data_IF_854331472929
#
_entry.id   IF_854331472929
#
_cell.length_a   1.000
_cell.length_b   1.000
_cell.length_c   1.000
_cell.angle_alpha   90.00
_cell.angle_beta   90.00
_cell.angle_gamma   90.00
#
_symmetry.space_group_name_H-M   'P 1'
#
loop_
_entity.id
_entity.type
_entity.pdbx_description
1 polymer ?
#
# COMPACT_ATOMS: atom_id res chain seq x y z
N UNK A 1 -16.84 19.18 -12.06
CA UNK A 1 -18.88 19.51 -11.81
C UNK A 1 -18.77 21.41 -11.14
N UNK A 2 -17.50 21.64 -9.89
CA UNK A 2 -17.89 22.87 -8.94
C UNK A 2 -17.69 24.44 -9.71
N UNK A 3 -16.19 23.36 -10.88
CA UNK A 3 -15.56 24.74 -11.52
C UNK A 3 -16.53 25.29 -12.55
N UNK A 4 -17.21 24.27 -13.40
CA UNK A 4 -18.03 24.71 -14.30
C UNK A 4 -19.38 25.99 -14.51
N UNK A 5 -19.64 25.74 -12.72
CA UNK A 5 -20.49 26.24 -12.33
C UNK A 5 -20.01 27.66 -12.10
N UNK A 6 -19.24 27.86 -11.26
CA UNK A 6 -18.95 29.50 -11.46
C UNK A 6 -18.20 29.92 -11.92
N UNK A 7 -17.60 29.08 -13.53
CA UNK A 7 -17.47 29.89 -14.99
C UNK A 7 -18.35 30.36 -15.74
N UNK A 8 -19.49 29.39 -15.53
CA UNK A 8 -20.62 29.63 -15.91
C UNK A 8 -21.59 30.92 -15.11
N UNK A 9 -21.70 30.91 -13.81
CA UNK A 9 -22.36 32.07 -12.78
C UNK A 9 -20.94 33.40 -13.32
N UNK A 10 -19.93 33.50 -13.58
CA UNK A 10 -18.99 34.38 -13.95
C UNK A 10 -19.43 35.16 -15.16
N UNK A 11 -19.44 34.19 -15.79
CA UNK A 11 -19.98 34.86 -17.65
C UNK A 11 -21.23 35.71 -17.69
N UNK A 12 -22.26 34.74 -16.70
CA UNK A 12 -23.85 35.09 -16.73
C UNK A 12 -23.56 36.78 -15.96
N UNK A 13 -22.67 37.18 -14.83
CA UNK A 13 -23.12 38.50 -14.28
C UNK A 13 -21.88 39.39 -14.95
N UNK A 14 -20.91 39.05 -15.66
CA UNK A 14 -20.40 39.82 -16.86
C UNK A 14 -21.18 40.43 -17.67
N UNK A 15 -22.67 39.19 -18.32
CA UNK A 15 -23.49 39.89 -19.70
C UNK A 15 -24.36 40.40 -18.68
N UNK A 16 -25.05 40.31 -17.43
CA UNK A 16 -25.83 41.26 -16.96
C UNK A 16 -25.48 42.72 -16.77
N UNK A 17 -24.21 42.80 -16.38
CA UNK A 17 -23.47 44.12 -16.03
C UNK A 17 -23.37 44.80 -17.43
N UNK A 18 -22.71 44.17 -18.44
CA UNK A 18 -22.45 44.48 -19.73
C UNK A 18 -24.33 45.28 -20.36
N UNK A 19 -25.40 44.19 -20.50
CA UNK A 19 -26.79 45.08 -20.72
C UNK A 19 -27.19 45.48 -19.59
N UNK A 20 -27.25 45.84 -18.58
CA UNK A 20 -27.30 47.13 -17.92
C UNK A 20 -26.75 48.27 -18.16
N UNK A 21 -25.24 48.32 -17.96
CA UNK A 21 -24.70 49.45 -18.73
C UNK A 21 -25.24 50.03 -19.93
N UNK A 22 -25.52 48.85 -20.93
CA UNK A 22 -25.95 49.59 -22.27
C UNK A 22 -27.76 50.28 -22.03
N UNK A 23 -28.21 49.28 -21.26
CA UNK A 23 -29.74 50.54 -20.60
C UNK A 23 -29.49 51.61 -19.80
N UNK A 24 -28.37 51.95 -19.35
CA UNK A 24 -28.48 53.00 -18.61
C UNK A 24 -28.04 54.06 -19.42
N UNK A 25 -27.33 53.68 -20.82
CA UNK A 25 -26.88 54.48 -21.38
C UNK A 25 -27.87 54.83 -22.73
N UNK A 26 -28.64 53.85 -23.05
CA UNK A 26 -30.07 53.82 -23.94
C UNK A 26 -31.00 54.95 -23.09
N UNK A 27 -30.86 54.95 -22.71
CA UNK A 27 -32.19 55.60 -21.54
C UNK A 27 -31.52 56.79 -21.23
N UNK A 28 -30.65 57.27 -21.16
CA UNK A 28 -29.71 58.89 -20.85
C UNK A 28 -29.64 59.10 -22.33
N UNK A 29 -29.78 58.90 -23.18
CA UNK A 29 -29.51 58.98 -24.46
C UNK A 29 -31.06 59.70 -25.22
N UNK A 30 -32.40 58.69 -24.57
CA UNK A 30 -33.71 59.17 -24.81
C UNK A 30 -34.07 60.81 -23.45
N UNK A 31 -33.47 60.68 -22.83
CA UNK A 31 -33.70 61.54 -21.74
C UNK A 31 -32.75 62.77 -22.54
N UNK A 32 -31.80 62.76 -23.00
CA UNK A 32 -30.93 63.95 -23.89
C UNK A 32 -31.83 64.20 -25.25
N UNK A 33 -32.37 63.62 -25.78
CA UNK A 33 -33.33 63.98 -26.83
C UNK A 33 -34.61 64.16 -26.73
N UNK A 34 -35.27 63.92 -25.62
CA UNK A 34 -36.43 64.70 -24.98
C UNK A 34 -36.48 66.53 -24.52
N UNK A 35 -35.34 66.46 -23.92
CA UNK A 35 -34.82 67.68 -23.38
C UNK A 35 -34.19 68.45 -24.38
N UNK A 36 -33.59 68.63 -25.81
CA UNK A 36 -33.13 68.52 -26.65
C UNK A 36 -34.46 69.06 -27.56
N UNK A 37 -35.33 68.59 -27.97
CA UNK A 37 -36.43 68.75 -28.17
C UNK A 37 -37.03 69.87 -27.34
N UNK A 38 -37.28 69.41 -26.30
CA UNK A 38 -38.05 70.49 -25.21
C UNK A 38 -37.65 71.94 -25.79
N UNK A 39 -36.12 71.95 -25.74
CA UNK A 39 -35.65 73.41 -25.95
C UNK A 39 -35.71 73.66 -27.49
N UNK A 40 -35.64 73.26 -28.23
CA UNK A 40 -35.73 73.26 -29.85
C UNK A 40 -37.34 74.21 -30.05
N UNK A 41 -38.48 73.71 -28.91
CA UNK A 41 -39.31 74.06 -29.19
C UNK A 41 -39.93 74.59 -28.26
N UNK A 42 -39.04 75.30 -27.19
CA UNK A 42 -39.40 76.47 -26.01
C UNK A 42 -38.80 77.23 -27.28
N UNK A 43 -37.62 77.16 -28.04
CA UNK A 43 -36.95 78.74 -28.80
C UNK A 43 -38.28 78.58 -30.00
N UNK A 44 -38.67 77.70 -30.89
CA UNK A 44 -39.35 78.07 -32.05
C UNK A 44 -40.69 78.54 -31.63
N UNK A 45 -41.17 78.71 -30.00
CA UNK A 45 -42.29 78.72 -29.61
C UNK A 45 -42.41 80.80 -29.74
N UNK A 46 -40.97 81.30 -28.48
CA UNK A 46 -40.76 82.17 -28.27
C UNK A 46 -40.38 83.03 -29.91
N UNK A 47 -39.92 82.52 -31.24
CA UNK A 47 -39.65 83.01 -32.46
C UNK A 47 -41.18 83.69 -32.66
N UNK A 48 -42.11 82.55 -32.59
CA UNK A 48 -43.86 81.91 -33.63
C UNK A 48 -44.00 83.24 -32.48
N UNK A 49 -44.01 83.29 -31.23
CA UNK A 49 -45.06 84.49 -30.34
C UNK A 49 -44.62 86.06 -30.55
N UNK A 50 -43.17 85.79 -30.89
CA UNK A 50 -42.20 87.59 -31.55
C UNK A 50 -42.53 87.93 -32.92
N UNK A 51 -42.77 86.77 -33.64
CA UNK A 51 -42.54 87.29 -35.03
C UNK A 51 -43.98 86.44 -35.96
N UNK A 52 -45.09 86.46 -35.74
CA UNK A 52 -46.12 85.85 -35.94
C UNK A 52 -45.94 85.35 -37.59
N UNK A 53 -45.58 86.56 -38.66
CA UNK A 53 -45.43 86.39 -39.66
C UNK A 53 -44.22 85.58 -40.36
N UNK A 54 -43.62 84.67 -39.35
CA UNK A 54 -42.38 84.02 -39.94
C UNK A 54 -42.93 83.13 -40.86
N UNK A 55 -42.08 82.63 -42.03
CA UNK A 55 -42.69 81.50 -42.43
C UNK A 55 -42.30 80.06 -41.90
N UNK A 56 -42.91 79.05 -41.98
CA UNK A 56 -42.54 77.87 -41.81
C UNK A 56 -40.43 77.40 -42.11
N UNK A 57 -40.83 77.45 -43.18
CA UNK A 57 -39.10 77.26 -44.08
C UNK A 57 -37.88 78.30 -43.48
N UNK A 58 -38.71 79.43 -43.04
CA UNK A 58 -37.45 80.60 -42.29
C UNK A 58 -37.19 79.68 -41.27
N UNK A 59 -37.97 79.59 -40.60
CA UNK A 59 -37.74 78.66 -39.38
C UNK A 59 -36.46 77.31 -39.34
N UNK A 60 -37.28 76.95 -39.97
CA UNK A 60 -36.53 75.24 -40.98
C UNK A 60 -34.81 75.97 -41.21
N UNK A 61 -34.67 77.21 -42.04
CA UNK A 61 -33.57 78.00 -42.48
C UNK A 61 -32.21 77.83 -41.54
N UNK A 62 -33.34 79.25 -40.24
CA UNK A 62 -32.40 79.04 -39.14
C UNK A 62 -31.57 77.63 -38.54
N UNK A 63 -32.98 77.03 -37.86
CA UNK A 63 -32.28 75.87 -37.77
C UNK A 63 -31.33 74.98 -37.83
N UNK A 64 -31.18 75.08 -39.29
CA UNK A 64 -30.52 74.57 -40.05
C UNK A 64 -29.20 75.11 -40.72
N UNK A 65 -28.90 76.78 -40.51
CA UNK A 65 -27.65 77.08 -40.59
C UNK A 65 -26.70 77.10 -39.68
N UNK A 66 -25.78 76.68 -39.91
CA UNK A 66 -24.32 76.40 -39.19
C UNK A 66 -23.75 77.95 -39.00
N UNK A 67 -25.25 78.79 -37.93
CA UNK A 67 -24.39 80.45 -37.55
C UNK A 67 -23.10 80.54 -36.46
N UNK A 68 -22.34 80.95 -37.19
CA UNK A 68 -21.18 81.26 -36.10
C UNK A 68 -21.51 81.79 -34.46
N UNK A 69 -21.20 80.75 -34.23
CA UNK A 69 -21.18 80.54 -32.40
C UNK A 69 -20.89 81.99 -31.44
N UNK A 70 -20.11 82.89 -32.14
CA UNK A 70 -19.48 84.07 -31.52
C UNK A 70 -21.29 85.00 -30.86
N UNK A 71 -21.96 84.92 -31.19
CA UNK A 71 -23.27 85.56 -30.78
C UNK A 71 -23.61 85.41 -29.00
N UNK A 72 -23.27 84.35 -28.60
CA UNK A 72 -23.23 83.50 -27.29
C UNK A 72 -22.57 84.75 -26.39
N UNK A 73 -21.62 84.73 -26.29
CA UNK A 73 -20.29 85.15 -25.56
C UNK A 73 -21.23 87.02 -25.63
N UNK A 74 -21.62 87.65 -26.74
CA UNK A 74 -22.27 88.57 -26.75
C UNK A 74 -23.10 89.25 -25.86
N UNK A 75 -24.32 88.15 -25.76
CA UNK A 75 -25.02 88.18 -24.52
C UNK A 75 -25.04 87.65 -23.12
N UNK A 76 -23.53 87.48 -22.81
CA UNK A 76 -23.04 86.93 -21.55
C UNK A 76 -23.24 85.78 -21.28
N UNK A 77 -23.73 84.64 -22.33
CA UNK A 77 -23.94 82.88 -22.36
C UNK A 77 -22.65 82.73 -22.60
N UNK A 78 -21.87 81.74 -21.29
CA UNK A 78 -21.13 81.01 -21.83
C UNK A 78 -21.35 80.05 -22.79
N UNK A 79 -20.81 79.49 -23.50
CA UNK A 79 -20.69 78.31 -24.59
C UNK A 79 -20.44 76.96 -23.84
N UNK A 80 -19.91 77.10 -22.45
CA UNK A 80 -19.24 75.71 -22.36
C UNK A 80 -20.18 75.43 -21.46
N UNK A 81 -20.80 76.51 -20.31
CA UNK A 81 -21.99 76.19 -19.40
C UNK A 81 -23.06 75.99 -19.63
N UNK A 82 -23.64 76.98 -20.95
CA UNK A 82 -25.15 76.62 -21.15
C UNK A 82 -25.60 76.07 -22.34
N UNK A 83 -24.66 75.27 -23.46
CA UNK A 83 -24.79 74.63 -24.36
C UNK A 83 -24.23 73.35 -24.01
N UNK A 84 -24.44 72.81 -22.69
CA UNK A 84 -23.37 71.98 -22.14
C UNK A 84 -24.26 70.48 -22.48
N UNK A 85 -25.13 70.38 -23.34
CA UNK A 85 -26.43 69.77 -24.04
C UNK A 85 -25.78 68.72 -24.83
N UNK A 86 -25.10 69.54 -25.67
CA UNK A 86 -24.52 69.28 -26.73
C UNK A 86 -22.98 69.09 -26.88
N UNK A 87 -22.31 69.05 -25.83
CA UNK A 87 -20.82 69.03 -25.30
C UNK A 87 -20.64 67.41 -24.51
N UNK A 88 -21.88 67.40 -23.61
CA UNK A 88 -22.44 66.62 -22.76
C UNK A 88 -22.48 64.75 -23.44
N UNK A 89 -23.72 65.08 -24.67
CA UNK A 89 -23.83 63.99 -25.31
C UNK A 89 -22.65 63.47 -26.00
N UNK A 90 -21.58 64.54 -26.40
CA UNK A 90 -20.22 64.09 -27.41
C UNK A 90 -19.54 63.22 -26.20
N UNK A 91 -19.37 63.95 -24.73
CA UNK A 91 -18.39 63.39 -23.63
C UNK A 91 -18.88 61.91 -23.65
N UNK A 92 -20.47 62.00 -23.38
CA UNK A 92 -21.12 61.08 -22.84
C UNK A 92 -20.88 59.55 -24.01
N UNK A 93 -21.17 59.63 -25.31
CA UNK A 93 -20.39 58.59 -26.09
C UNK A 93 -18.65 58.35 -26.03
N UNK A 94 -18.18 59.66 -25.93
CA UNK A 94 -16.69 59.25 -25.39
C UNK A 94 -16.59 58.08 -24.58
N UNK A 95 -16.92 58.60 -23.24
CA UNK A 95 -16.99 57.60 -22.09
C UNK A 95 -17.73 56.35 -22.07
N UNK A 96 -18.98 56.22 -22.90
CA UNK A 96 -19.20 55.15 -23.41
C UNK A 96 -18.66 53.90 -24.04
N UNK A 97 -17.97 54.54 -24.97
CA UNK A 97 -16.80 53.95 -26.02
C UNK A 97 -15.70 53.58 -24.98
N UNK A 98 -14.73 54.31 -24.34
CA UNK A 98 -14.07 53.94 -23.48
C UNK A 98 -14.32 52.62 -22.42
N UNK A 99 -15.50 52.67 -21.64
CA UNK A 99 -15.86 51.96 -21.11
C UNK A 99 -15.96 50.30 -21.30
N UNK A 100 -16.18 50.22 -22.38
CA UNK A 100 -16.65 49.19 -23.49
C UNK A 100 -15.43 48.73 -24.06
N UNK A 101 -14.48 49.01 -24.08
CA UNK A 101 -13.22 49.22 -24.48
C UNK A 101 -12.01 48.19 -23.10
N UNK A 102 -12.20 49.33 -21.80
CA UNK A 102 -11.51 48.95 -20.58
C UNK A 102 -12.84 47.37 -20.51
N UNK A 103 -13.75 47.11 -20.59
CA UNK A 103 -14.48 45.69 -20.15
C UNK A 103 -14.11 44.76 -21.06
N UNK A 104 -13.93 44.84 -22.29
CA UNK A 104 -13.74 44.26 -23.88
C UNK A 104 -12.20 43.64 -23.41
N UNK A 105 -11.39 44.48 -22.73
CA UNK A 105 -9.78 44.44 -22.26
C UNK A 105 -9.96 43.35 -21.03
N UNK A 106 -11.00 43.53 -20.37
CA UNK A 106 -11.16 43.21 -18.50
C UNK A 106 -11.35 41.13 -18.84
N UNK A 107 -12.67 40.68 -19.89
CA UNK A 107 -12.86 39.70 -20.22
C UNK A 107 -11.43 39.37 -21.09
N UNK A 108 -11.22 39.55 -21.97
CA UNK A 108 -9.55 39.45 -22.46
C UNK A 108 -8.99 38.53 -21.54
N UNK A 109 -8.59 39.43 -20.48
CA UNK A 109 -7.35 39.01 -19.80
C UNK A 109 -8.19 37.54 -18.57
N UNK A 110 -9.56 38.22 -17.89
CA UNK A 110 -9.76 37.02 -17.69
C UNK A 110 -10.25 35.42 -18.32
N UNK A 111 -10.24 35.50 -19.59
CA UNK A 111 -10.62 34.35 -20.60
C UNK A 111 -9.33 33.55 -20.67
N UNK A 112 -7.84 34.85 -20.86
CA UNK A 112 -6.59 34.11 -20.83
C UNK A 112 -6.42 33.49 -19.59
N UNK A 113 -6.57 33.80 -18.56
CA UNK A 113 -6.32 33.36 -16.96
C UNK A 113 -7.03 31.89 -16.53
N UNK A 114 -8.47 31.72 -17.71
CA UNK A 114 -8.76 30.67 -17.37
C UNK A 114 -8.32 29.42 -18.19
N UNK A 115 -7.44 30.03 -19.59
CA UNK A 115 -7.22 29.14 -20.19
C UNK A 115 -5.99 28.35 -19.97
N UNK A 116 -5.16 29.31 -19.07
CA UNK A 116 -4.02 28.89 -18.33
C UNK A 116 -4.49 28.31 -17.10
N UNK A 117 -5.37 28.49 -16.26
CA UNK A 117 -5.20 27.52 -15.81
C UNK A 117 -6.07 26.09 -15.74
N UNK A 118 -6.59 26.16 -17.08
CA UNK A 118 -7.68 24.99 -17.29
C UNK A 118 -5.83 23.81 -17.65
N UNK A 119 -5.10 24.65 -18.63
CA UNK A 119 -4.00 23.80 -19.27
C UNK A 119 -2.90 23.28 -18.31
N UNK A 120 -2.92 24.26 -16.97
CA UNK A 120 -1.95 23.57 -16.04
C UNK A 120 -2.42 22.37 -15.36
N UNK A 121 -4.32 22.17 -15.07
CA UNK A 121 -5.00 21.68 -14.63
C UNK A 121 -4.61 19.74 -15.62
N UNK A 122 -5.03 20.33 -16.66
CA UNK A 122 -4.60 19.30 -17.65
C UNK A 122 -3.56 18.55 -17.85
N UNK A 123 -2.47 19.09 -18.01
CA UNK A 123 -0.67 18.56 -17.51
C UNK A 123 -0.84 17.89 -16.32
N UNK A 124 -1.25 18.09 -15.05
CA UNK A 124 -1.55 17.61 -13.93
C UNK A 124 -1.95 16.59 -14.03
N UNK A 125 -3.35 15.91 -14.87
CA UNK A 125 -4.68 15.16 -15.32
C UNK A 125 -3.32 13.94 -16.23
N UNK A 126 -2.51 14.24 -17.04
CA UNK A 126 -1.45 13.68 -17.73
C UNK A 126 -0.84 12.99 -16.98
N UNK A 127 -0.09 14.05 -16.38
CA UNK A 127 1.03 13.05 -15.35
C UNK A 127 0.64 11.96 -14.76
N UNK A 128 -0.94 12.02 -13.95
CA UNK A 128 -1.03 11.07 -13.31
C UNK A 128 -2.15 9.83 -14.13
N UNK A 129 -1.82 10.38 -15.69
CA UNK A 129 -2.72 9.25 -15.94
C UNK A 129 -1.47 7.87 -16.61
N UNK A 130 -0.13 9.07 -17.08
CA UNK A 130 1.35 7.97 -17.04
C UNK A 130 1.50 7.55 -15.65
N UNK A 131 1.70 8.08 -14.53
CA UNK A 131 1.96 7.15 -13.90
C UNK A 131 1.49 5.97 -13.35
N UNK A 132 -0.15 6.28 -13.48
CA UNK A 132 -1.28 4.67 -13.62
C UNK A 132 -0.67 3.54 -14.57
N UNK A 133 0.03 4.27 -15.95
CA UNK A 133 0.14 3.45 -16.96
C UNK A 133 1.80 2.81 -16.46
N UNK A 134 2.64 3.20 -15.75
CA UNK A 134 3.38 2.84 -15.55
C UNK A 134 3.40 1.75 -14.59
N UNK A 135 2.23 1.84 -13.40
CA UNK A 135 2.27 1.01 -12.44
C UNK A 135 1.56 -0.24 -13.18
N UNK A 136 0.52 -0.15 -13.86
CA UNK A 136 -0.07 -0.94 -14.96
C UNK A 136 1.07 -2.48 -15.35
N UNK A 137 2.28 -1.31 -16.14
CA UNK A 137 3.25 -2.26 -16.49
C UNK A 137 4.36 -3.00 -15.02
N UNK A 138 4.04 -2.63 -13.53
CA UNK A 138 4.44 -3.25 -12.79
C UNK A 138 5.81 -2.54 -12.33
N UNK A 139 5.68 -1.37 -12.93
CA UNK A 139 7.25 -0.47 -12.78
C UNK A 139 6.81 0.33 -10.98
N UNK A 140 6.94 0.03 -10.01
CA UNK A 140 6.98 0.56 -8.63
C UNK A 140 7.56 1.70 -8.49
N UNK A 141 9.18 1.86 -9.40
CA UNK A 141 9.79 2.92 -8.99
C UNK A 141 9.71 4.12 -9.41
N UNK A 142 8.77 5.05 -9.02
CA UNK A 142 8.00 5.84 -9.39
C UNK A 142 8.05 6.84 -8.23
N UNK A 143 8.76 7.84 -8.63
CA UNK A 143 8.90 9.17 -7.79
C UNK A 143 7.47 10.15 -7.92
N UNK A 144 6.21 9.45 -6.75
CA UNK A 144 5.24 9.94 -6.97
C UNK A 144 5.13 10.96 -5.24
N UNK A 145 5.88 12.52 -5.32
CA UNK A 145 5.08 13.09 -4.08
C UNK A 145 4.49 14.31 -4.52
N UNK A 146 3.45 14.31 -3.75
CA UNK A 146 2.57 16.17 -3.86
C UNK A 146 3.51 16.78 -3.16
N UNK A 147 3.96 17.81 -3.73
CA UNK A 147 4.02 18.91 -3.11
C UNK A 147 3.03 20.33 -2.33
N UNK A 148 1.98 20.28 -2.63
CA UNK A 148 1.03 21.64 -2.70
C UNK A 148 -0.23 20.50 -2.19
N UNK A 149 -0.83 21.76 -1.65
CA UNK A 149 -2.08 21.25 -0.69
C UNK A 149 -3.36 21.08 -1.44
N UNK A 150 -2.99 20.87 -2.72
CA UNK A 150 -3.79 20.61 -4.11
C UNK A 150 -4.75 19.05 -3.32
N UNK A 151 -6.33 18.96 -4.52
CA UNK A 151 -7.24 17.76 -4.21
C UNK A 151 -5.97 16.47 -5.66
N UNK A 152 -4.87 17.26 -6.27
CA UNK A 152 -4.42 16.95 -7.38
C UNK A 152 -3.28 15.86 -6.60
N UNK A 153 -2.49 16.57 -5.62
CA UNK A 153 -1.59 16.39 -4.47
C UNK A 153 -2.04 15.49 -3.74
N UNK A 154 -2.81 15.21 -2.87
CA UNK A 154 -3.81 14.26 -1.84
C UNK A 154 -3.69 13.13 -2.60
N UNK A 155 -4.72 13.24 -4.12
CA UNK A 155 -4.52 12.11 -4.69
C UNK A 155 -3.67 11.58 -5.13
N UNK A 156 -2.25 12.51 -5.93
CA UNK A 156 -0.46 11.60 -5.54
C UNK A 156 0.00 11.23 -4.15
N UNK A 157 -0.51 11.51 -3.15
CA UNK A 157 0.08 10.75 -1.86
C UNK A 157 -0.73 9.37 -1.56
N UNK A 158 -1.72 9.37 -2.03
CA UNK A 158 -2.66 8.07 -2.01
C UNK A 158 -2.34 7.10 -3.10
N UNK A 159 -2.00 7.88 -4.26
CA UNK A 159 -1.09 6.59 -5.37
C UNK A 159 -0.07 6.67 -4.95
N UNK A 160 0.98 7.16 -4.09
CA UNK A 160 2.37 6.52 -3.26
C UNK A 160 2.19 5.61 -2.50
N UNK A 161 1.07 5.75 -1.37
CA UNK A 161 0.82 4.80 -0.64
C UNK A 161 0.60 3.70 -1.29
N UNK A 162 -0.19 3.39 -2.03
CA UNK A 162 -0.75 2.35 -2.91
C UNK A 162 0.32 1.59 -3.52
N UNK A 163 1.41 2.74 -4.24
CA UNK A 163 2.56 1.75 -5.45
C UNK A 163 3.36 1.09 -4.35
N UNK A 164 3.58 1.58 -3.17
CA UNK A 164 4.29 1.61 -1.72
C UNK A 164 3.78 0.35 -1.55
N UNK A 165 2.58 -0.21 -1.28
CA UNK A 165 2.19 -1.27 -0.67
C UNK A 165 2.29 -2.36 -2.10
N UNK A 166 2.12 -2.22 -3.29
CA UNK A 166 1.84 -2.87 -4.21
C UNK A 166 3.27 -3.35 -4.52
N UNK A 167 4.66 -2.49 -4.06
CA UNK A 167 6.03 -3.04 -4.22
C UNK A 167 6.31 -3.84 -3.31
N UNK A 168 5.86 -3.68 -2.09
CA UNK A 168 6.09 -4.72 -0.98
C UNK A 168 5.23 -5.65 -1.10
N UNK A 169 4.18 -6.15 -1.72
CA UNK A 169 3.43 -7.22 -2.67
C UNK A 169 4.08 -8.35 -3.05
N UNK A 170 4.75 -7.55 -4.16
CA UNK A 170 5.32 -7.66 -5.31
C UNK A 170 6.59 -8.47 -4.88
N UNK A 171 7.45 -8.06 -4.04
CA UNK A 171 8.71 -8.07 -3.26
C UNK A 171 8.56 -9.24 -2.51
N UNK A 172 7.42 -9.28 -1.80
CA UNK A 172 7.30 -10.57 -0.79
C UNK A 172 6.89 -12.23 -1.16
N UNK A 173 5.81 -11.54 -2.72
CA UNK A 173 5.41 -12.69 -3.46
C UNK A 173 7.25 -13.39 -4.76
N UNK A 174 8.30 -12.37 -4.84
CA UNK A 174 8.97 -12.73 -5.19
C UNK A 174 9.77 -13.54 -4.16
N UNK A 175 10.17 -13.03 -3.12
CA UNK A 175 10.95 -14.07 -1.65
C UNK A 175 9.94 -15.26 -1.56
N UNK A 176 8.41 -15.30 -0.98
CA UNK A 176 7.65 -16.73 -1.59
C UNK A 176 8.40 -17.81 -2.47
N UNK A 177 8.49 -16.96 -3.61
CA UNK A 177 8.70 -17.93 -4.83
C UNK A 177 9.59 -18.16 -4.69
N UNK A 178 11.03 -17.51 -4.32
CA UNK A 178 12.16 -18.17 -4.22
C UNK A 178 12.54 -19.04 -3.02
N UNK A 179 11.95 -18.82 -1.93
CA UNK A 179 11.96 -20.12 -0.81
C UNK A 179 10.61 -21.46 -1.35
N UNK A 180 9.72 -21.76 -2.05
CA UNK A 180 9.12 -22.24 -2.59
C UNK A 180 9.85 -23.28 -3.75
N UNK A 181 11.23 -22.51 -4.64
CA UNK A 181 11.52 -23.09 -5.30
C UNK A 181 12.41 -23.78 -4.56
N UNK A 182 13.39 -23.31 -3.24
CA UNK A 182 14.18 -24.11 -2.64
C UNK A 182 13.93 -25.54 -2.29
N UNK A 183 12.47 -25.39 -1.51
CA UNK A 183 12.05 -26.34 -0.84
C UNK A 183 11.45 -27.49 -1.67
N UNK A 184 11.28 -26.89 -3.37
CA UNK A 184 11.24 -27.84 -4.36
C UNK A 184 12.39 -28.82 -4.71
N UNK A 185 13.29 -27.93 -4.65
CA UNK A 185 14.83 -28.52 -4.85
C UNK A 185 15.24 -29.23 -3.73
N UNK A 186 15.05 -29.14 -2.48
CA UNK A 186 15.53 -29.81 -1.55
C UNK A 186 14.54 -30.84 -1.22
N UNK A 187 13.72 -30.83 -1.07
CA UNK A 187 12.83 -31.94 -1.83
C UNK A 187 13.00 -33.06 -2.15
N UNK A 188 13.50 -32.87 -4.05
CA UNK A 188 14.25 -33.86 -4.99
C UNK A 188 15.27 -34.45 -4.18
N UNK A 189 15.91 -33.84 -3.61
CA UNK A 189 17.63 -34.10 -2.89
C UNK A 189 16.70 -35.07 -2.30
N UNK A 190 16.12 -35.07 -1.62
CA UNK A 190 16.09 -35.94 0.02
C UNK A 190 15.30 -37.05 -0.35
N UNK A 191 14.43 -37.03 -1.53
CA UNK A 191 13.62 -38.61 -2.18
C UNK A 191 14.59 -39.01 -3.00
N UNK A 192 15.70 -38.17 -3.86
CA UNK A 192 16.47 -39.15 -4.43
C UNK A 192 17.17 -40.20 -4.06
N UNK A 193 18.12 -39.54 -2.84
CA UNK A 193 18.99 -40.67 -1.93
C UNK A 193 18.42 -41.90 -2.01
N UNK A 194 17.11 -41.88 -1.24
CA UNK A 194 16.62 -43.14 -0.24
C UNK A 194 16.04 -44.05 -2.03
N UNK A 195 15.46 -43.07 -2.97
CA UNK A 195 15.32 -44.35 -4.14
C UNK A 195 16.41 -44.64 -4.74
N UNK A 196 17.51 -44.38 -4.52
CA UNK A 196 18.93 -44.75 -5.73
C UNK A 196 19.12 -45.31 -4.89
N UNK A 197 19.17 -45.40 -3.11
CA UNK A 197 19.65 -47.49 -2.18
C UNK A 197 18.53 -47.98 -3.04
N UNK A 198 17.38 -47.91 -2.54
CA UNK A 198 16.19 -48.96 -3.49
C UNK A 198 16.46 -49.62 -4.51
N UNK A 199 16.84 -48.81 -5.68
CA UNK A 199 16.91 -49.30 -6.99
C UNK A 199 18.16 -50.10 -6.94
N UNK A 200 19.72 -49.37 -6.44
CA UNK A 200 20.76 -50.53 -5.96
C UNK A 200 20.56 -51.85 -5.28
N UNK A 201 19.72 -51.65 -4.88
CA UNK A 201 19.15 -52.60 -3.40
C UNK A 201 18.26 -53.89 -3.92
N UNK A 202 17.91 -53.20 -5.29
CA UNK A 202 17.14 -54.26 -5.69
C UNK A 202 17.75 -54.82 -7.73
N UNK A 203 18.43 -53.89 -8.02
CA UNK A 203 19.60 -54.28 -8.85
C UNK A 203 20.41 -55.50 -8.54
N UNK A 204 20.63 -55.48 -7.34
CA UNK A 204 21.73 -56.16 -6.39
C UNK A 204 20.96 -57.57 -6.61
N UNK A 205 19.79 -57.51 -6.22
CA UNK A 205 18.43 -58.99 -5.66
C UNK A 205 18.07 -59.30 -6.53
N UNK A 206 18.18 -59.02 -7.97
CA UNK A 206 17.92 -59.34 -9.38
C UNK A 206 18.86 -59.89 -9.84
N UNK A 207 20.07 -58.83 -9.93
CA UNK A 207 21.41 -59.56 -10.41
C UNK A 207 21.60 -60.84 -10.22
N UNK A 208 21.40 -61.24 -8.69
CA UNK A 208 22.02 -61.97 -7.91
C UNK A 208 21.15 -63.25 -7.39
N UNK A 209 20.20 -64.04 -8.25
CA UNK A 209 18.91 -64.56 -7.84
C UNK A 209 20.14 -66.11 -6.69
N UNK A 210 20.69 -66.63 -6.68
CA UNK A 210 21.57 -67.23 -5.91
C UNK A 210 22.03 -66.81 -4.73
N UNK A 211 22.02 -65.64 -4.86
CA UNK A 211 22.18 -64.60 -2.89
C UNK A 211 22.29 -65.69 -1.84
N UNK A 212 23.01 -65.75 -1.07
CA UNK A 212 22.66 -66.35 0.40
C UNK A 212 21.98 -65.37 0.83
N UNK A 213 21.06 -66.68 1.78
CA UNK A 213 19.86 -65.93 2.53
C UNK A 213 20.42 -64.81 3.67
N UNK A 214 21.49 -64.67 4.34
CA UNK A 214 21.78 -62.84 5.07
C UNK A 214 21.85 -62.08 4.41
N UNK A 215 22.96 -62.26 2.86
CA UNK A 215 22.60 -61.28 1.77
C UNK A 215 21.70 -60.65 1.15
N UNK A 216 20.37 -61.49 1.02
CA UNK A 216 19.05 -61.26 0.76
C UNK A 216 18.50 -60.53 1.50
N UNK A 217 18.45 -60.89 2.96
CA UNK A 217 17.76 -59.95 3.81
C UNK A 217 18.37 -59.02 4.47
N UNK A 218 19.91 -58.24 4.08
CA UNK A 218 20.22 -57.30 4.60
C UNK A 218 19.23 -56.10 3.18
N UNK A 219 19.83 -56.60 2.10
CA UNK A 219 18.53 -55.86 0.64
C UNK A 219 17.52 -55.65 1.16
N UNK A 220 16.80 -56.65 1.49
CA UNK A 220 15.44 -56.43 1.92
C UNK A 220 15.39 -55.35 2.65
N UNK A 221 15.88 -55.36 4.08
CA UNK A 221 16.23 -54.80 5.16
C UNK A 221 16.61 -53.17 5.13
N UNK A 222 17.39 -53.28 4.04
CA UNK A 222 17.91 -51.81 3.47
C UNK A 222 16.51 -50.65 2.76
N UNK A 223 15.72 -52.05 1.92
CA UNK A 223 14.67 -51.51 1.05
C UNK A 223 13.55 -51.12 1.70
N UNK A 224 13.61 -52.10 2.87
CA UNK A 224 11.93 -51.70 3.99
C UNK A 224 12.13 -50.61 4.75
N UNK A 225 13.86 -50.16 5.51
CA UNK A 225 14.39 -48.63 6.15
C UNK A 225 14.31 -47.73 5.08
N UNK A 226 14.72 -47.82 3.61
CA UNK A 226 14.50 -46.54 2.71
C UNK A 226 12.74 -46.13 2.49
N UNK A 227 12.24 -46.76 2.53
CA UNK A 227 10.52 -46.87 1.99
C UNK A 227 10.19 -46.34 3.77
N UNK A 228 10.31 -47.00 4.73
CA UNK A 228 9.83 -45.87 5.82
C UNK A 228 10.63 -44.23 5.86
N UNK A 229 12.16 -44.11 5.29
CA UNK A 229 11.90 -42.85 5.63
C UNK A 229 11.05 -42.25 4.73
N UNK A 230 10.84 -42.34 3.58
CA UNK A 230 10.15 -41.61 2.43
C UNK A 230 8.89 -41.74 3.11
N UNK A 231 8.40 -42.39 3.94
CA UNK A 231 7.07 -42.02 4.53
C UNK A 231 6.87 -41.19 5.21
N UNK A 232 8.08 -41.46 6.28
CA UNK A 232 8.28 -40.40 7.05
C UNK A 232 8.81 -38.82 7.08
N UNK A 233 9.43 -38.57 5.84
CA UNK A 233 9.55 -37.56 4.84
C UNK A 233 8.34 -36.74 4.71
N UNK A 234 7.01 -37.82 3.87
CA UNK A 234 6.05 -37.43 3.41
C UNK A 234 5.22 -36.85 4.33
N UNK A 235 4.92 -37.49 5.87
CA UNK A 235 3.92 -37.05 7.07
C UNK A 235 4.71 -35.89 6.89
N UNK A 236 5.93 -35.39 7.43
CA UNK A 236 6.50 -34.23 7.72
C UNK A 236 6.15 -33.17 6.71
N UNK A 237 6.47 -33.46 5.24
CA UNK A 237 6.01 -32.12 4.62
C UNK A 237 4.33 -31.86 4.45
N UNK A 238 3.96 -33.04 4.63
CA UNK A 238 2.09 -32.74 5.07
C UNK A 238 1.99 -31.92 6.14
N UNK A 239 2.78 -31.90 7.26
CA UNK A 239 2.74 -31.44 8.60
C UNK A 239 3.05 -29.96 7.98
N UNK A 240 4.12 -29.78 7.83
CA UNK A 240 4.95 -28.65 7.03
C UNK A 240 4.11 -27.58 6.48
N UNK A 241 2.57 -28.02 5.30
CA UNK A 241 2.18 -27.96 4.37
C UNK A 241 1.20 -27.22 5.34
N UNK A 242 0.40 -28.18 6.16
CA UNK A 242 -0.56 -27.65 7.02
C UNK A 242 -0.94 -26.21 7.78
N UNK A 243 1.19 -25.90 8.37
CA UNK A 243 1.13 -24.72 8.37
C UNK A 243 1.34 -23.47 7.92
N UNK A 244 1.93 -24.07 6.61
CA UNK A 244 2.32 -22.51 5.83
C UNK A 244 0.71 -21.90 5.64
N UNK A 245 -0.20 -22.69 5.26
CA UNK A 245 -1.57 -22.36 5.00
C UNK A 245 -2.49 -21.92 6.07
N UNK A 246 -1.58 -21.31 7.31
CA UNK A 246 -2.55 -21.14 8.47
C UNK A 246 -4.19 -21.60 8.56
N UNK A 247 -3.92 -23.16 7.98
CA UNK A 247 -5.04 -23.81 8.64
C UNK A 247 -5.08 -24.33 9.87
N UNK A 248 -4.07 -24.09 10.62
CA UNK A 248 -4.02 -24.88 11.57
C UNK A 248 -4.94 -23.81 12.52
N UNK A 249 -5.97 -24.13 13.42
CA UNK A 249 -7.01 -23.83 14.82
C UNK A 249 -6.42 -24.58 15.97
N UNK A 250 -5.35 -23.79 16.43
CA UNK A 250 -4.68 -24.44 18.00
C UNK A 250 -6.02 -24.48 18.76
N UNK A 251 -6.24 -25.97 19.54
CA UNK A 251 -7.03 -26.17 19.89
C UNK A 251 -6.70 -26.23 21.82
N UNK A 252 -6.35 -24.75 21.94
CA UNK A 252 -5.67 -24.54 23.34
C UNK A 252 -6.23 -24.96 24.88
N UNK A 253 -5.98 -25.60 25.52
CA UNK A 253 -6.10 -26.39 26.67
C UNK A 253 -5.41 -26.01 27.75
N UNK A 254 -5.75 -25.63 29.09
CA UNK A 254 -5.04 -25.72 30.44
C UNK A 254 -4.98 -27.20 30.39
N UNK A 255 -3.39 -27.36 30.62
CA UNK A 255 -2.29 -28.99 30.79
C UNK A 255 -1.67 -28.49 31.63
N UNK A 256 -1.20 -29.82 32.31
CA UNK A 256 -0.28 -29.49 33.35
C UNK A 256 0.94 -30.04 32.81
N UNK A 257 2.30 -29.77 32.88
CA UNK A 257 3.62 -29.48 32.87
C UNK A 257 4.23 -30.57 33.04
N UNK A 258 3.92 -31.94 34.04
CA UNK A 258 3.84 -33.02 34.53
C UNK A 258 3.17 -33.94 32.55
N UNK A 259 1.96 -33.62 32.66
CA UNK A 259 1.13 -34.38 31.72
C UNK A 259 1.87 -34.22 29.89
N UNK A 260 2.15 -32.89 30.15
CA UNK A 260 3.03 -32.92 28.67
C UNK A 260 4.23 -33.52 28.38
N UNK A 261 5.30 -32.64 29.57
CA UNK A 261 6.20 -33.75 29.56
C UNK A 261 6.54 -35.16 29.29
N UNK A 262 5.63 -35.62 30.14
CA UNK A 262 5.78 -37.38 29.85
C UNK A 262 4.88 -38.17 28.49
N UNK A 263 4.12 -37.10 28.31
CA UNK A 263 3.35 -37.99 27.10
C UNK A 263 4.28 -37.68 25.53
N UNK A 264 5.50 -36.29 25.80
CA UNK A 264 6.55 -35.94 24.86
C UNK A 264 7.65 -37.26 25.22
N UNK A 265 7.62 -37.43 26.11
CA UNK A 265 9.03 -38.55 26.50
C UNK A 265 8.13 -39.76 26.02
N UNK A 266 7.27 -40.01 26.17
CA UNK A 266 6.59 -41.63 26.17
C UNK A 266 7.07 -41.87 24.60
N UNK A 267 6.66 -40.58 23.78
CA UNK A 267 6.83 -40.67 22.56
C UNK A 267 7.76 -41.25 21.68
N UNK A 268 8.95 -40.91 22.73
CA UNK A 268 10.20 -41.09 22.08
C UNK A 268 11.22 -42.09 22.75
N UNK A 269 11.00 -42.56 24.22
CA UNK A 269 11.39 -44.01 24.81
C UNK A 269 12.19 -44.40 23.99
N UNK A 270 11.23 -45.54 23.09
CA UNK A 270 11.57 -46.12 22.24
C UNK A 270 13.15 -45.87 21.95
N UNK A 271 13.23 -44.76 20.94
CA UNK A 271 14.82 -43.83 20.83
C UNK A 271 16.03 -43.82 21.72
N UNK A 272 15.53 -43.57 23.42
CA UNK A 272 16.10 -43.00 24.19
C UNK A 272 16.94 -44.49 24.30
N UNK A 273 15.90 -45.70 24.60
CA UNK A 273 16.41 -47.04 24.94
C UNK A 273 17.11 -47.57 23.54
N UNK A 274 17.19 -47.48 22.47
CA UNK A 274 18.45 -48.08 21.52
C UNK A 274 19.27 -47.32 21.52
N UNK A 275 19.39 -46.40 22.43
CA UNK A 275 21.00 -45.62 22.46
C UNK A 275 21.52 -45.52 23.90
N UNK A 276 21.23 -46.31 25.21
CA UNK A 276 21.04 -46.33 26.06
C UNK A 276 21.08 -44.73 26.76
N UNK A 277 20.22 -43.82 26.81
CA UNK A 277 19.88 -42.33 27.19
C UNK A 277 19.55 -42.01 27.90
N UNK A 278 19.38 -42.00 29.44
CA UNK A 278 18.97 -41.61 30.32
C UNK A 278 18.13 -40.15 30.49
N UNK A 279 16.60 -39.81 30.41
CA UNK A 279 16.24 -38.39 29.93
C UNK A 279 15.90 -38.07 31.62
N UNK A 280 16.30 -37.61 32.32
CA UNK A 280 15.92 -36.95 33.55
C UNK A 280 15.04 -35.26 33.59
N UNK A 281 13.90 -35.50 34.32
CA UNK A 281 13.03 -34.42 34.29
C UNK A 281 13.52 -33.76 35.80
N UNK A 282 13.30 -32.46 35.61
CA UNK A 282 13.46 -31.68 36.76
C UNK A 282 12.43 -30.40 37.20
N UNK A 283 11.28 -30.51 37.88
CA UNK A 283 10.38 -29.82 37.93
C UNK A 283 10.11 -28.93 39.25
N UNK A 284 10.62 -27.75 39.14
CA UNK A 284 11.21 -27.10 40.08
C UNK A 284 9.19 -26.60 40.82
N UNK A 285 8.29 -26.19 40.24
CA UNK A 285 7.25 -26.02 40.68
C UNK A 285 6.14 -26.27 39.58
N UNK A 286 4.72 -27.10 40.00
CA UNK A 286 4.05 -27.69 39.20
C UNK A 286 2.94 -26.29 38.59
N UNK A 287 3.14 -26.51 37.26
CA UNK A 287 2.00 -25.50 36.91
C UNK A 287 1.17 -26.04 35.74
N UNK A 288 0.50 -25.13 35.10
CA UNK A 288 -0.66 -25.22 34.14
C UNK A 288 0.15 -24.45 32.23
N UNK A 289 0.00 -25.02 31.32
CA UNK A 289 0.32 -24.20 30.19
C UNK A 289 -1.09 -24.20 29.39
N UNK A 290 -1.52 -22.93 28.78
CA UNK A 290 -2.34 -22.90 27.66
C UNK A 290 -2.01 -23.21 26.96
N UNK A 291 -1.99 -24.48 26.25
CA UNK A 291 -1.31 -25.40 24.66
C UNK A 291 -2.41 -26.20 24.33
N UNK A 292 -2.01 -26.23 22.67
CA UNK A 292 -2.62 -27.37 21.77
C UNK A 292 -1.76 -28.59 22.23
N UNK A 293 -2.27 -29.62 23.19
CA UNK A 293 -1.44 -30.98 23.63
C UNK A 293 -0.65 -31.49 22.96
N UNK A 294 -1.06 -31.85 21.95
CA UNK A 294 -1.09 -32.95 20.39
C UNK A 294 0.32 -31.93 19.63
N UNK A 295 0.36 -31.33 19.11
CA UNK A 295 1.01 -30.29 18.69
C UNK A 295 2.56 -30.18 19.27
N UNK A 296 2.04 -29.29 20.89
CA UNK A 296 2.98 -29.39 21.61
C UNK A 296 4.09 -30.68 21.88
N UNK A 297 3.48 -32.02 22.18
CA UNK A 297 3.67 -32.96 22.22
C UNK A 297 4.91 -33.13 20.93
N UNK A 298 4.15 -33.00 19.60
CA UNK A 298 4.95 -33.08 18.49
C UNK A 298 6.32 -31.91 18.45
N UNK A 299 5.99 -30.96 18.80
CA UNK A 299 7.07 -29.99 19.04
C UNK A 299 8.45 -30.51 20.08
N UNK A 300 8.37 -30.85 21.36
CA UNK A 300 9.06 -31.13 22.03
C UNK A 300 9.58 -32.57 22.03
N UNK A 301 9.09 -33.28 20.93
CA UNK A 301 9.21 -34.80 21.20
C UNK A 301 10.41 -34.65 19.95
N UNK A 302 10.53 -33.52 18.93
CA UNK A 302 11.10 -32.99 17.67
C UNK A 302 11.90 -32.64 18.01
N UNK A 303 12.23 -31.49 19.19
CA UNK A 303 13.55 -31.30 19.95
C UNK A 303 14.50 -32.90 20.92
N UNK A 304 13.57 -32.56 21.90
CA UNK A 304 14.11 -34.32 22.68
C UNK A 304 14.67 -35.12 21.71
N UNK A 305 14.29 -35.83 20.63
CA UNK A 305 14.91 -36.58 19.89
C UNK A 305 16.54 -36.20 18.73
N UNK A 306 16.31 -35.01 18.27
CA UNK A 306 17.06 -34.03 18.02
C UNK A 306 18.57 -34.18 19.59
N UNK A 307 18.58 -33.97 20.98
CA UNK A 307 19.01 -33.89 21.52
C UNK A 307 19.68 -35.13 21.92
N UNK A 308 18.97 -36.44 21.79
CA UNK A 308 19.12 -37.56 21.95
C UNK A 308 19.51 -38.23 20.65
N UNK A 309 19.87 -37.95 18.82
CA UNK A 309 20.52 -38.24 18.10
C UNK A 309 21.91 -37.75 18.28
N UNK A 310 22.03 -36.64 18.76
CA UNK A 310 22.93 -36.05 18.97
C UNK A 310 24.18 -35.92 20.15
N UNK A 311 23.93 -36.95 21.06
CA UNK A 311 24.03 -37.66 22.55
C UNK A 311 24.98 -38.66 22.09
N UNK A 312 26.33 -38.95 22.84
CA UNK A 312 26.65 -39.82 23.15
C UNK A 312 25.63 -41.20 23.38
N UNK A 313 26.55 -42.53 22.93
CA UNK A 313 25.76 -43.49 23.93
C UNK A 313 26.14 -43.22 25.85
N UNK A 314 25.14 -43.67 26.41
CA UNK A 314 25.10 -43.76 27.98
C UNK A 314 25.52 -42.64 28.53
N UNK A 315 24.66 -40.99 27.57
CA UNK A 315 24.59 -40.03 28.17
C UNK A 315 23.72 -39.48 28.59
N UNK A 316 23.34 -38.46 29.11
CA UNK A 316 22.00 -38.27 29.94
C UNK A 316 21.63 -36.94 29.53
N UNK A 317 20.22 -36.77 28.73
CA UNK A 317 19.45 -35.42 28.57
C UNK A 317 18.65 -35.24 29.72
N UNK A 318 18.71 -33.83 29.95
CA UNK A 318 18.11 -32.97 30.78
C UNK A 318 17.08 -32.32 30.54
N UNK A 319 15.48 -32.51 30.82
CA UNK A 319 14.14 -31.38 31.02
C UNK A 319 14.46 -30.34 32.20
N UNK A 320 14.33 -29.32 32.27
CA UNK A 320 14.41 -28.46 33.19
C UNK A 320 13.19 -27.94 33.32
N UNK A 321 11.86 -27.72 33.87
CA UNK A 321 11.17 -26.68 33.77
C UNK A 321 10.69 -26.05 34.83
N UNK A 322 10.59 -24.52 34.67
CA UNK A 322 10.36 -23.21 35.73
C UNK A 322 9.70 -22.47 34.89
N UNK A 323 8.65 -22.00 35.86
CA UNK A 323 7.80 -20.97 35.93
C UNK A 323 8.06 -20.10 36.97
N UNK A 324 7.07 -18.90 35.44
CA UNK A 324 7.64 -17.50 36.85
C UNK A 324 6.64 -16.29 36.04
N UNK A 325 6.28 -14.77 36.66
CA UNK A 325 4.95 -13.90 36.48
C UNK A 325 5.13 -13.86 35.01
N UNK A 326 6.20 -13.87 34.31
CA UNK A 326 6.41 -13.71 33.12
C UNK A 326 5.76 -14.92 31.73
N UNK A 327 6.51 -15.79 31.85
CA UNK A 327 6.80 -16.52 30.99
C UNK A 327 7.22 -18.10 32.01
N UNK A 328 6.54 -19.53 31.29
CA UNK A 328 6.96 -20.32 31.38
C UNK A 328 8.03 -20.98 31.05
N UNK A 329 9.35 -21.87 31.14
CA UNK A 329 10.23 -22.20 30.61
C UNK A 329 10.56 -23.75 30.88
N UNK A 330 10.94 -24.12 29.34
CA UNK A 330 11.26 -25.29 29.31
C UNK A 330 12.80 -25.41 28.89
N UNK A 331 13.94 -26.15 29.55
CA UNK A 331 15.00 -26.18 28.87
C UNK A 331 15.43 -27.62 28.85
N UNK A 332 15.91 -27.93 27.28
CA UNK A 332 16.68 -29.18 27.36
C UNK A 332 18.13 -29.34 26.82
N UNK A 333 18.46 -30.14 27.67
CA UNK A 333 20.10 -29.59 27.67
C UNK A 333 20.67 -31.08 27.19
N UNK A 334 21.38 -31.25 26.30
CA UNK A 334 22.60 -32.82 25.87
C UNK A 334 23.81 -32.61 25.85
N UNK A 335 25.01 -33.47 26.07
CA UNK A 335 26.00 -33.06 25.77
C UNK A 335 26.59 -33.65 24.39
N UNK A 336 26.66 -32.52 23.72
CA UNK A 336 26.89 -32.19 22.42
C UNK A 336 27.15 -30.61 22.09
N UNK A 337 28.18 -29.88 20.95
CA UNK A 337 28.51 -28.70 20.47
C UNK A 337 27.72 -28.82 18.95
N UNK A 338 27.16 -27.65 19.03
CA UNK A 338 26.38 -27.05 17.52
C UNK A 338 28.09 -25.67 17.08
N UNK A 339 28.23 -25.47 16.25
CA UNK A 339 29.11 -24.70 15.69
C UNK A 339 28.32 -23.74 15.61
N UNK A 340 28.89 -22.28 16.38
CA UNK A 340 28.61 -21.08 15.76
C UNK A 340 27.63 -20.65 14.89
N UNK A 341 28.44 -20.84 13.30
CA UNK A 341 28.19 -21.14 12.25
C UNK A 341 26.51 -21.71 11.95
N UNK A 342 26.09 -22.83 12.50
CA UNK A 342 25.22 -23.43 12.30
C UNK A 342 23.93 -23.10 13.71
N UNK A 343 24.52 -22.39 14.40
CA UNK A 343 23.15 -22.33 15.77
C UNK A 343 21.94 -21.48 14.99
N UNK A 344 22.23 -20.96 14.25
CA UNK A 344 20.98 -19.13 13.53
C UNK A 344 20.23 -20.31 12.10
N UNK A 345 20.86 -21.93 11.52
CA UNK A 345 20.96 -22.27 10.75
C UNK A 345 19.98 -23.91 10.88
N UNK A 346 20.02 -24.24 12.33
CA UNK A 346 19.63 -25.45 12.60
C UNK A 346 17.69 -25.57 12.71
N UNK A 347 17.74 -24.02 12.41
CA UNK A 347 15.52 -23.92 12.41
C UNK A 347 15.32 -23.79 11.36
N UNK A 348 16.05 -24.04 9.77
CA UNK A 348 16.03 -24.30 8.86
C UNK A 348 15.48 -25.23 8.23
N UNK A 349 14.24 -25.27 7.18
CA UNK A 349 14.02 -26.41 7.17
C UNK A 349 14.88 -26.72 6.09
N UNK A 350 15.28 -28.60 6.17
CA UNK A 350 15.85 -29.44 5.68
C UNK A 350 17.16 -28.98 6.20
N UNK A 351 17.73 -28.28 6.54
CA UNK A 351 19.40 -28.13 7.46
C UNK A 351 19.38 -29.41 7.93
N UNK A 352 20.58 -29.54 7.53
CA UNK A 352 21.46 -31.33 8.39
C UNK A 352 22.96 -30.47 8.45
N UNK A 353 23.49 -31.17 9.68
CA UNK A 353 25.02 -31.07 9.56
C UNK A 353 25.22 -32.49 8.80
N UNK A 354 26.28 -32.26 7.80
CA UNK A 354 26.80 -33.69 6.91
C UNK A 354 27.85 -34.50 7.52
N UNK A 355 28.22 -34.25 8.95
CA UNK A 355 28.74 -34.88 9.43
C UNK A 355 28.20 -36.32 10.45
N UNK A 356 28.20 -37.33 9.90
CA UNK A 356 27.40 -38.55 10.20
C UNK A 356 26.32 -38.87 9.49
N UNK A 357 25.92 -39.95 9.79
CA UNK A 357 24.53 -40.69 9.27
C UNK A 357 23.43 -40.43 9.75
N UNK A 358 22.79 -38.97 9.90
CA UNK A 358 21.73 -38.90 10.68
C UNK A 358 20.60 -39.20 9.94
N UNK A 359 19.94 -40.06 9.79
CA UNK A 359 18.42 -40.18 9.08
C UNK A 359 17.64 -39.12 9.46
N UNK A 360 18.11 -37.74 9.79
CA UNK A 360 16.97 -36.89 9.54
C UNK A 360 16.83 -35.79 8.94
N UNK A 361 16.26 -35.80 8.21
CA UNK A 361 15.31 -34.98 6.89
C UNK A 361 15.81 -33.59 6.79
N UNK A 362 15.98 -33.42 8.30
CA UNK A 362 16.21 -31.69 8.89
C UNK A 362 14.81 -30.59 8.68
N UNK A 363 13.41 -31.62 8.67
CA UNK A 363 12.61 -30.90 9.11
C UNK A 363 11.80 -30.74 10.62
N UNK A 364 12.26 -31.55 11.53
CA UNK A 364 11.95 -31.70 12.82
C UNK A 364 12.00 -30.64 13.44
N UNK A 365 13.52 -29.69 14.19
CA UNK A 365 13.03 -28.64 14.58
C UNK A 365 12.98 -27.62 14.08
N UNK A 366 12.74 -27.05 12.58
CA UNK A 366 12.05 -25.98 11.88
C UNK A 366 10.08 -26.34 12.22
N UNK A 367 9.80 -27.36 12.51
CA UNK A 367 8.80 -27.81 12.51
C UNK A 367 8.33 -27.80 14.34
N UNK A 368 9.11 -27.83 14.92
CA UNK A 368 9.51 -27.46 16.39
C UNK A 368 8.93 -26.46 16.67
N UNK A 369 9.97 -25.47 15.92
CA UNK A 369 9.98 -23.86 16.00
C UNK A 369 8.52 -23.58 15.79
N UNK A 370 8.02 -23.48 14.79
CA UNK A 370 6.57 -23.17 13.88
C UNK A 370 5.47 -23.53 15.12
N UNK A 371 5.65 -24.74 15.40
CA UNK A 371 4.62 -25.15 16.55
C UNK A 371 4.43 -24.06 17.96
N UNK A 372 5.99 -24.08 18.42
CA UNK A 372 6.28 -23.28 19.75
C UNK A 372 5.31 -21.28 19.22
N UNK A 373 6.12 -21.02 18.43
CA UNK A 373 6.05 -19.74 17.80
C UNK A 373 4.09 -19.59 17.21
N UNK A 374 3.65 -20.12 17.02
CA UNK A 374 2.32 -20.19 16.81
C UNK A 374 1.19 -20.21 17.96
N UNK A 375 1.90 -20.73 18.64
CA UNK A 375 1.42 -21.24 20.05
C UNK A 375 1.57 -19.77 21.11
N UNK A 376 2.25 -18.84 20.82
CA UNK A 376 2.61 -17.81 21.48
C UNK A 376 3.99 -17.89 22.43
N UNK A 377 4.50 -18.89 21.89
CA UNK A 377 5.75 -19.37 22.33
C UNK A 377 6.96 -18.83 21.61
N UNK A 378 8.36 -18.79 22.67
CA UNK A 378 9.62 -18.88 21.42
C UNK A 378 10.73 -19.70 21.90
N UNK A 379 11.24 -20.17 21.08
CA UNK A 379 12.35 -21.31 21.06
C UNK A 379 13.74 -20.51 20.33
N UNK A 380 14.93 -20.24 21.69
CA UNK A 380 16.46 -20.18 21.10
C UNK A 380 17.04 -21.54 21.91
N UNK A 381 18.56 -21.18 20.91
CA UNK A 381 19.55 -22.73 21.40
C UNK A 381 20.42 -21.63 21.71
N UNK A 382 21.42 -22.14 22.67
CA UNK A 382 22.55 -21.69 23.30
C UNK A 382 24.07 -23.23 23.29
N UNK A 383 24.63 -22.95 22.30
CA UNK A 383 25.76 -24.36 22.85
C UNK A 383 27.19 -23.70 22.89
N UNK A 384 27.67 -24.22 24.12
CA UNK A 384 28.84 -23.97 25.14
C UNK A 384 29.55 -24.79 25.76
N UNK A 385 30.44 -24.61 26.36
CA UNK A 385 31.41 -25.89 27.02
C UNK A 385 30.88 -27.29 27.12
N UNK A 386 30.59 -27.78 25.72
CA UNK A 386 30.19 -29.27 25.71
C UNK A 386 29.22 -29.61 25.91
N UNK A 387 28.41 -28.36 26.04
CA UNK A 387 26.65 -28.77 25.66
C UNK A 387 25.83 -28.18 25.00
N UNK A 388 24.79 -28.35 24.72
CA UNK A 388 23.73 -27.56 23.91
C UNK A 388 22.26 -27.55 24.63
N UNK A 389 21.94 -26.59 24.94
CA UNK A 389 21.05 -26.14 25.54
C UNK A 389 19.48 -25.49 24.54
N UNK A 390 18.63 -26.17 24.15
CA UNK A 390 17.37 -25.53 24.13
C UNK A 390 16.27 -24.92 24.80
N UNK A 391 15.89 -23.66 24.81
CA UNK A 391 15.20 -23.09 25.75
C UNK A 391 14.06 -22.35 25.24
N UNK A 392 12.54 -23.17 25.68
CA UNK A 392 11.27 -22.63 25.08
C UNK A 392 11.18 -21.71 26.16
N UNK A 393 10.11 -20.83 25.88
CA UNK A 393 9.09 -19.85 26.64
C UNK A 393 8.49 -19.52 26.26
N UNK A 394 6.69 -19.81 27.00
CA UNK A 394 5.63 -19.50 26.70
C UNK A 394 4.75 -18.19 27.81
N UNK A 395 5.20 -17.03 26.65
CA UNK A 395 4.30 -15.91 27.83
C UNK A 395 3.09 -15.99 28.14
N UNK A 396 2.90 -15.53 28.95
CA UNK A 396 1.68 -15.42 30.09
C UNK A 396 0.72 -14.52 29.79
#
# INVERSE_FOLDING_TARGET
MKNKKTIILSIVIILIYVFSFNMVYLYQENIYKEKYNMFVNNIISVIKEKYPDISNKNIIDILNNKTNLNYLNEYGIDVDDEFALISMHKENKKIFIINNVILGSFILVLSIILIINKNYENNKLEEIIHLIEEINKKNYNLNIKGTDETMISKLKNEMYKTVVMLKNDADNSLKDKLIIKTYLEDISHQLKTPLTVINISLDNLIDNPNMDEKNRNEFISKISKEVTNINNLIQNLLKLSKFDVNVINFVNKSVSIKEFINKSIDKISLIADLKNINIKVNILNDFNLNIDLNWQIEALSNIVKNAIEHSNENDIVYINCNDNKIYSKIEIINNGIINDKDLNKIFDRFYTNKKGYSESVGIGLSLAKNIIEKNNGKIDVYSKDGKTIFTIKYYK
#
